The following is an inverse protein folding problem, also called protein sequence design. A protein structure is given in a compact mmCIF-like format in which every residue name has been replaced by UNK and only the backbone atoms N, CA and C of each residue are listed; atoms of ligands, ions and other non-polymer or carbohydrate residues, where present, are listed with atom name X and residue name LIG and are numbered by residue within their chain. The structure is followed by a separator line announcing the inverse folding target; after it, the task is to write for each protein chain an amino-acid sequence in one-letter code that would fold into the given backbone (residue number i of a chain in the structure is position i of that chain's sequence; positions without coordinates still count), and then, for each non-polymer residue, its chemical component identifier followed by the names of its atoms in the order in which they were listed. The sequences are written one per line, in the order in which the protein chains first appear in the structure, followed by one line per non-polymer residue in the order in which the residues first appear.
data_IF_050031782814
#
_entry.id   IF_050031782814
#
_cell.length_a   1.000
_cell.length_b   1.000
_cell.length_c   1.000
_cell.angle_alpha   90.00
_cell.angle_beta   90.00
_cell.angle_gamma   90.00
#
_symmetry.space_group_name_H-M   'P 1'
#
loop_
_entity.id
_entity.type
_entity.pdbx_description
1 polymer ?
2 non-polymer ?
3 non-polymer ?
4 non-polymer ?
5 water ?
#
# COMPACT_ATOMS: atom_id res chain seq x y z
N UNK A 6 17.78 1.93 19.16
CA UNK A 6 19.22 1.98 18.93
C UNK A 6 19.59 1.01 17.81
N UNK A 7 20.47 1.47 16.91
CA UNK A 7 20.75 0.80 15.66
C UNK A 7 22.19 0.36 15.70
N UNK A 8 22.38 -0.94 15.61
CA UNK A 8 23.70 -1.50 15.58
C UNK A 8 24.41 -1.16 14.26
N UNK A 9 25.71 -1.29 14.28
CA UNK A 9 26.52 -0.92 13.13
C UNK A 9 26.37 -1.93 11.95
N UNK A 10 26.36 -1.47 10.71
CA UNK A 10 26.37 -2.38 9.56
C UNK A 10 27.72 -3.09 9.49
N UNK A 11 27.72 -4.34 9.03
CA UNK A 11 29.00 -4.98 8.72
C UNK A 11 29.64 -4.37 7.47
N UNK A 12 30.91 -4.68 7.25
CA UNK A 12 31.60 -4.44 6.01
C UNK A 12 30.81 -5.06 4.89
N UNK A 13 30.64 -4.32 3.81
CA UNK A 13 29.97 -4.79 2.60
C UNK A 13 30.70 -4.20 1.42
N UNK A 14 30.85 -4.99 0.37
CA UNK A 14 31.44 -4.53 -0.88
C UNK A 14 30.34 -4.36 -1.90
N UNK A 15 30.18 -3.14 -2.38
CA UNK A 15 29.17 -2.89 -3.41
C UNK A 15 29.63 -1.68 -4.20
N UNK A 16 28.99 -1.43 -5.33
CA UNK A 16 29.42 -0.32 -6.20
C UNK A 16 29.29 1.02 -5.52
N UNK A 17 30.28 1.87 -5.74
CA UNK A 17 30.21 3.21 -5.20
C UNK A 17 29.10 4.00 -5.85
N UNK A 18 28.29 4.75 -5.06
CA UNK A 18 27.34 5.67 -5.68
C UNK A 18 28.05 6.82 -6.34
N UNK A 19 27.67 7.17 -7.55
CA UNK A 19 28.33 8.27 -8.25
C UNK A 19 27.48 9.50 -8.31
N UNK A 20 28.00 10.51 -7.66
CA UNK A 20 27.28 11.69 -7.32
C UNK A 20 26.83 12.45 -8.60
N UNK A 21 27.63 12.38 -9.64
CA UNK A 21 27.38 13.12 -10.86
C UNK A 21 26.73 12.23 -11.92
N UNK A 22 26.16 11.11 -11.47
CA UNK A 22 25.39 10.24 -12.37
C UNK A 22 24.00 10.02 -11.80
N UNK A 23 22.94 10.56 -12.45
CA UNK A 23 21.59 10.29 -11.93
C UNK A 23 21.24 8.82 -11.92
N UNK A 24 20.47 8.36 -10.91
CA UNK A 24 20.09 6.96 -10.97
C UNK A 24 18.99 6.64 -11.94
N UNK A 25 18.17 7.61 -12.27
CA UNK A 25 17.21 7.45 -13.34
C UNK A 25 17.22 8.79 -14.04
N UNK A 26 17.19 8.74 -15.36
CA UNK A 26 17.10 9.96 -16.12
C UNK A 26 15.73 10.13 -16.74
N UNK A 27 14.85 9.16 -16.54
CA UNK A 27 13.52 9.17 -17.16
C UNK A 27 12.34 9.41 -16.23
N UNK A 28 12.58 9.44 -14.91
CA UNK A 28 11.53 9.53 -13.94
C UNK A 28 11.99 10.38 -12.77
N UNK A 29 11.01 10.92 -12.04
CA UNK A 29 11.19 11.63 -10.75
C UNK A 29 11.45 10.63 -9.67
N UNK A 30 12.56 10.80 -8.95
CA UNK A 30 12.88 9.84 -7.90
C UNK A 30 12.80 10.40 -6.51
N UNK A 31 12.37 11.65 -6.38
CA UNK A 31 12.19 12.26 -5.05
C UNK A 31 11.07 13.26 -5.18
N UNK A 32 10.15 13.30 -4.23
CA UNK A 32 9.05 14.28 -4.26
C UNK A 32 9.59 15.65 -3.85
N UNK A 33 8.79 16.69 -4.03
CA UNK A 33 9.22 18.03 -3.58
C UNK A 33 9.31 18.24 -2.07
N UNK A 34 8.80 17.25 -1.31
CA UNK A 34 8.96 17.23 0.11
C UNK A 34 10.02 16.25 0.57
N UNK A 35 10.86 15.83 -0.36
CA UNK A 35 12.05 15.02 -0.10
C UNK A 35 11.71 13.60 0.36
N UNK A 36 10.62 13.07 -0.13
CA UNK A 36 10.31 11.66 0.04
C UNK A 36 10.82 10.94 -1.20
N UNK A 37 11.53 9.82 -1.02
CA UNK A 37 11.91 9.02 -2.19
C UNK A 37 10.68 8.46 -2.92
N UNK A 38 10.78 8.41 -4.24
CA UNK A 38 9.83 7.68 -5.09
C UNK A 38 10.54 6.44 -5.60
N UNK A 39 10.03 5.30 -5.18
CA UNK A 39 10.75 4.04 -5.27
C UNK A 39 10.52 3.41 -6.65
N UNK A 40 11.58 3.39 -7.46
CA UNK A 40 11.67 2.74 -8.76
C UNK A 40 12.88 1.81 -8.75
N UNK A 41 12.88 0.83 -9.63
CA UNK A 41 14.04 0.02 -9.81
C UNK A 41 15.20 0.92 -10.25
N UNK A 42 16.34 0.70 -9.64
CA UNK A 42 17.51 1.50 -9.89
C UNK A 42 17.80 2.55 -8.84
N UNK A 43 16.84 2.79 -7.95
CA UNK A 43 17.00 3.80 -6.92
C UNK A 43 17.59 3.25 -5.65
N UNK A 44 17.53 1.94 -5.46
CA UNK A 44 18.00 1.34 -4.21
C UNK A 44 18.90 0.15 -4.38
N UNK A 45 19.79 -0.06 -3.44
CA UNK A 45 20.57 -1.28 -3.28
C UNK A 45 19.93 -2.10 -2.20
N UNK A 46 19.28 -3.17 -2.60
CA UNK A 46 18.49 -3.97 -1.69
C UNK A 46 19.38 -4.67 -0.68
N UNK A 47 20.65 -4.89 -0.99
CA UNK A 47 21.52 -5.52 -0.01
C UNK A 47 21.72 -4.65 1.21
N UNK A 48 21.89 -3.34 1.02
CA UNK A 48 22.07 -2.43 2.13
C UNK A 48 20.77 -2.38 2.92
N UNK A 49 19.65 -2.20 2.20
CA UNK A 49 18.38 -2.05 2.91
C UNK A 49 18.02 -3.32 3.67
N UNK A 50 18.23 -4.50 3.08
CA UNK A 50 17.97 -5.72 3.81
C UNK A 50 18.75 -5.83 5.09
N UNK A 51 20.04 -5.44 5.05
CA UNK A 51 20.86 -5.44 6.26
C UNK A 51 20.30 -4.51 7.31
N UNK A 52 19.94 -3.30 6.91
CA UNK A 52 19.40 -2.34 7.86
C UNK A 52 18.17 -2.88 8.55
N UNK A 53 17.24 -3.45 7.78
CA UNK A 53 15.98 -3.92 8.35
C UNK A 53 16.12 -5.24 9.11
N UNK A 54 16.97 -6.12 8.66
CA UNK A 54 17.21 -7.34 9.43
C UNK A 54 17.89 -7.06 10.76
N UNK A 55 18.79 -6.07 10.81
CA UNK A 55 19.41 -5.74 12.10
C UNK A 55 18.42 -5.19 13.13
N UNK A 56 17.28 -4.69 12.67
CA UNK A 56 16.19 -4.28 13.53
C UNK A 56 15.16 -5.36 13.80
N UNK A 57 15.42 -6.58 13.30
CA UNK A 57 14.46 -7.71 13.33
C UNK A 57 13.04 -7.20 13.04
N UNK A 58 12.89 -6.65 11.85
CA UNK A 58 11.63 -6.04 11.44
C UNK A 58 10.59 -7.10 11.15
N UNK A 59 9.37 -6.86 11.61
CA UNK A 59 8.23 -7.67 11.24
C UNK A 59 7.24 -6.82 10.43
N UNK A 60 6.82 -7.38 9.30
CA UNK A 60 5.91 -6.72 8.44
C UNK A 60 4.57 -7.43 8.45
N UNK A 61 3.49 -6.73 8.75
CA UNK A 61 2.15 -7.24 8.59
C UNK A 61 1.59 -6.91 7.22
N UNK A 62 0.83 -7.81 6.62
CA UNK A 62 0.18 -7.62 5.32
C UNK A 62 -1.30 -7.94 5.46
N UNK A 63 -2.16 -6.92 5.36
CA UNK A 63 -3.60 -7.11 5.47
C UNK A 63 -4.21 -7.29 4.10
N UNK A 64 -5.18 -8.17 4.03
CA UNK A 64 -5.87 -8.42 2.76
C UNK A 64 -7.29 -8.83 3.14
N UNK A 65 -8.26 -8.33 2.38
CA UNK A 65 -9.67 -8.63 2.59
C UNK A 65 -10.13 -9.55 1.49
N UNK A 66 -10.79 -10.64 1.86
CA UNK A 66 -11.31 -11.59 0.92
C UNK A 66 -12.71 -11.94 1.32
N UNK A 67 -13.63 -11.14 0.84
CA UNK A 67 -14.99 -11.23 1.27
C UNK A 67 -15.84 -11.71 0.08
N UNK A 68 -16.79 -12.62 0.36
CA UNK A 68 -17.65 -13.16 -0.67
C UNK A 68 -16.83 -13.83 -1.76
N UNK A 69 -17.09 -13.52 -3.04
CA UNK A 69 -16.43 -14.28 -4.10
C UNK A 69 -14.93 -14.01 -4.20
N UNK A 70 -14.47 -13.01 -3.49
CA UNK A 70 -13.06 -12.67 -3.61
C UNK A 70 -12.14 -13.62 -2.84
N UNK A 71 -12.72 -14.57 -2.11
CA UNK A 71 -11.90 -15.63 -1.56
C UNK A 71 -11.16 -16.41 -2.64
N UNK A 72 -11.72 -16.47 -3.86
CA UNK A 72 -11.07 -17.18 -4.94
C UNK A 72 -9.67 -16.66 -5.27
N UNK A 73 -9.39 -15.41 -4.93
CA UNK A 73 -8.13 -14.79 -5.23
C UNK A 73 -7.02 -15.11 -4.24
N UNK A 74 -7.40 -15.67 -3.10
CA UNK A 74 -6.40 -15.83 -2.03
C UNK A 74 -5.26 -16.77 -2.40
N UNK A 75 -5.56 -17.87 -3.05
CA UNK A 75 -4.48 -18.85 -3.26
C UNK A 75 -3.32 -18.28 -4.06
N UNK A 76 -3.62 -17.63 -5.16
CA UNK A 76 -2.56 -17.04 -5.96
C UNK A 76 -1.90 -15.86 -5.23
N UNK A 77 -2.70 -15.05 -4.59
CA UNK A 77 -2.20 -13.92 -3.81
C UNK A 77 -1.15 -14.41 -2.82
N UNK A 78 -1.50 -15.40 -2.00
CA UNK A 78 -0.61 -15.84 -0.96
C UNK A 78 0.57 -16.62 -1.52
N UNK A 79 0.36 -17.47 -2.53
CA UNK A 79 1.48 -18.19 -3.10
C UNK A 79 2.52 -17.28 -3.69
N UNK A 80 2.04 -16.23 -4.35
CA UNK A 80 2.99 -15.33 -4.98
C UNK A 80 3.60 -14.38 -3.93
N UNK A 81 2.88 -14.05 -2.85
CA UNK A 81 3.49 -13.27 -1.78
C UNK A 81 4.66 -14.07 -1.18
N UNK A 82 4.49 -15.40 -1.04
CA UNK A 82 5.55 -16.20 -0.49
C UNK A 82 6.79 -16.17 -1.36
N UNK A 83 6.65 -15.98 -2.67
CA UNK A 83 7.81 -15.96 -3.60
C UNK A 83 8.46 -14.59 -3.59
N UNK A 84 7.70 -13.51 -3.32
CA UNK A 84 8.17 -12.15 -3.65
C UNK A 84 8.07 -11.12 -2.58
N UNK A 85 7.27 -11.32 -1.53
CA UNK A 85 6.98 -10.25 -0.55
C UNK A 85 7.85 -10.41 0.70
N UNK A 86 8.77 -9.49 0.90
CA UNK A 86 9.57 -9.43 2.13
C UNK A 86 10.29 -10.76 2.43
N UNK A 87 10.78 -11.44 1.39
CA UNK A 87 11.43 -12.71 1.66
C UNK A 87 12.72 -12.48 2.44
N UNK A 88 12.90 -13.28 3.49
CA UNK A 88 13.99 -13.14 4.44
C UNK A 88 13.67 -12.44 5.72
N UNK A 89 12.50 -11.78 5.76
CA UNK A 89 12.04 -11.00 6.87
C UNK A 89 10.85 -11.69 7.54
N UNK A 90 10.50 -11.29 8.76
CA UNK A 90 9.35 -11.82 9.44
C UNK A 90 8.09 -11.19 8.85
N UNK A 91 7.12 -12.02 8.52
CA UNK A 91 5.88 -11.53 7.91
C UNK A 91 4.72 -12.17 8.65
N UNK A 92 3.70 -11.35 8.86
CA UNK A 92 2.46 -11.81 9.44
C UNK A 92 1.31 -11.41 8.50
N UNK A 93 0.68 -12.38 7.84
CA UNK A 93 -0.45 -12.11 7.02
C UNK A 93 -1.71 -12.06 7.85
N UNK A 94 -2.56 -11.12 7.58
CA UNK A 94 -3.84 -11.00 8.24
C UNK A 94 -4.90 -11.03 7.16
N UNK A 95 -5.64 -12.13 7.10
CA UNK A 95 -6.67 -12.33 6.12
C UNK A 95 -8.01 -12.10 6.75
N UNK A 96 -8.67 -11.03 6.34
CA UNK A 96 -10.00 -10.70 6.82
C UNK A 96 -11.01 -11.29 5.88
N UNK A 97 -11.94 -12.11 6.37
CA UNK A 97 -12.85 -12.77 5.48
C UNK A 97 -14.16 -13.08 6.18
N UNK A 98 -15.22 -13.23 5.40
CA UNK A 98 -16.48 -13.74 5.94
C UNK A 98 -16.58 -15.27 5.86
N UNK A 99 -15.57 -15.94 5.31
CA UNK A 99 -15.58 -17.37 5.09
C UNK A 99 -14.27 -17.98 5.55
N UNK A 100 -14.05 -18.03 6.87
CA UNK A 100 -12.79 -18.57 7.37
C UNK A 100 -12.45 -19.94 6.75
N UNK A 101 -13.46 -20.75 6.56
CA UNK A 101 -13.18 -22.11 6.08
C UNK A 101 -12.67 -22.16 4.65
N UNK A 102 -12.85 -21.07 3.90
CA UNK A 102 -12.48 -21.04 2.51
C UNK A 102 -11.06 -20.51 2.31
N UNK A 103 -10.35 -20.18 3.39
CA UNK A 103 -8.99 -19.71 3.19
C UNK A 103 -8.10 -20.91 2.79
N UNK A 104 -7.39 -20.80 1.66
CA UNK A 104 -6.60 -21.97 1.22
C UNK A 104 -5.41 -22.24 2.18
N UNK A 105 -5.02 -23.51 2.27
CA UNK A 105 -3.84 -23.91 3.03
C UNK A 105 -2.60 -23.70 2.19
N UNK A 106 -2.01 -22.55 2.34
CA UNK A 106 -0.79 -22.21 1.59
C UNK A 106 0.41 -22.47 2.50
N UNK A 107 1.40 -23.15 1.98
CA UNK A 107 2.59 -23.47 2.74
C UNK A 107 3.46 -22.23 2.85
N UNK A 108 3.87 -21.90 4.07
CA UNK A 108 4.63 -20.66 4.31
C UNK A 108 6.09 -20.97 4.63
N UNK A 109 6.98 -20.08 4.20
CA UNK A 109 8.37 -20.14 4.60
C UNK A 109 8.58 -19.90 6.08
N UNK A 110 9.78 -20.20 6.58
CA UNK A 110 10.04 -19.96 7.99
C UNK A 110 9.94 -18.46 8.34
N UNK A 111 9.44 -18.17 9.52
CA UNK A 111 9.31 -16.83 10.04
C UNK A 111 8.11 -16.06 9.49
N UNK A 112 7.20 -16.80 8.90
CA UNK A 112 6.02 -16.26 8.29
C UNK A 112 4.80 -16.94 8.83
N UNK A 113 3.78 -16.18 9.18
CA UNK A 113 2.55 -16.73 9.75
C UNK A 113 1.34 -16.04 9.22
N UNK A 114 0.20 -16.71 9.38
CA UNK A 114 -1.06 -16.22 8.83
C UNK A 114 -2.13 -16.35 9.88
N UNK A 115 -2.90 -15.27 10.05
CA UNK A 115 -4.05 -15.27 10.92
C UNK A 115 -5.31 -14.96 10.10
N UNK A 116 -6.37 -15.69 10.37
CA UNK A 116 -7.63 -15.47 9.71
C UNK A 116 -8.53 -14.75 10.70
N UNK A 117 -9.04 -13.60 10.28
CA UNK A 117 -9.89 -12.71 11.07
C UNK A 117 -11.24 -12.65 10.39
N UNK A 118 -12.25 -13.08 11.11
CA UNK A 118 -13.60 -13.10 10.57
C UNK A 118 -14.20 -11.73 10.72
N UNK A 119 -14.86 -11.30 9.68
CA UNK A 119 -15.55 -10.02 9.69
C UNK A 119 -16.85 -10.21 8.98
N UNK A 120 -17.71 -9.22 9.14
CA UNK A 120 -18.97 -9.19 8.41
C UNK A 120 -18.78 -8.82 6.93
N UNK A 121 -19.67 -9.36 6.09
CA UNK A 121 -19.77 -9.00 4.67
C UNK A 121 -20.85 -7.92 4.46
N UNK A 122 -20.50 -6.81 3.80
CA UNK A 122 -21.50 -5.80 3.42
C UNK A 122 -22.08 -6.21 2.09
N UNK A 123 -23.30 -5.79 1.78
CA UNK A 123 -23.93 -6.19 0.53
C UNK A 123 -23.28 -5.54 -0.70
N UNK A 124 -23.06 -4.23 -0.65
CA UNK A 124 -22.46 -3.53 -1.79
C UNK A 124 -20.94 -3.60 -1.77
N UNK A 125 -20.37 -3.84 -2.94
CA UNK A 125 -18.91 -3.92 -3.04
C UNK A 125 -18.29 -2.62 -2.56
N UNK A 126 -18.95 -1.50 -2.82
CA UNK A 126 -18.43 -0.19 -2.40
C UNK A 126 -18.24 -0.15 -0.88
N UNK A 127 -19.22 -0.67 -0.13
CA UNK A 127 -19.12 -0.74 1.35
C UNK A 127 -18.10 -1.78 1.86
N UNK A 128 -18.02 -2.93 1.17
CA UNK A 128 -16.91 -3.84 1.44
C UNK A 128 -15.58 -3.12 1.31
N UNK A 129 -15.38 -2.42 0.19
CA UNK A 129 -14.10 -1.76 -0.01
C UNK A 129 -13.85 -0.66 1.00
N UNK A 130 -14.90 0.14 1.29
CA UNK A 130 -14.76 1.29 2.20
C UNK A 130 -14.51 0.90 3.65
N UNK A 131 -15.19 -0.16 4.09
CA UNK A 131 -15.16 -0.55 5.53
C UNK A 131 -13.86 -1.27 5.90
N UNK A 132 -12.97 -1.47 4.96
CA UNK A 132 -11.62 -1.90 5.30
C UNK A 132 -10.96 -0.89 6.24
N UNK A 133 -11.25 0.40 6.04
CA UNK A 133 -10.60 1.40 6.87
C UNK A 133 -10.98 1.21 8.35
N UNK A 134 -12.27 0.99 8.62
CA UNK A 134 -12.72 0.77 9.95
C UNK A 134 -12.08 -0.46 10.58
N UNK A 135 -12.03 -1.53 9.79
CA UNK A 135 -11.58 -2.83 10.24
C UNK A 135 -10.06 -2.79 10.50
N UNK A 136 -9.27 -2.17 9.60
CA UNK A 136 -7.87 -2.02 9.85
C UNK A 136 -7.60 -1.18 11.08
N UNK A 137 -8.33 -0.08 11.26
CA UNK A 137 -8.09 0.79 12.41
C UNK A 137 -8.49 0.12 13.73
N UNK A 138 -9.50 -0.73 13.72
CA UNK A 138 -9.88 -1.46 14.94
C UNK A 138 -8.82 -2.53 15.27
N UNK A 139 -8.25 -3.16 14.26
CA UNK A 139 -7.26 -4.20 14.53
C UNK A 139 -5.89 -3.66 14.93
N UNK A 140 -5.64 -2.39 14.66
CA UNK A 140 -4.40 -1.76 15.12
C UNK A 140 -4.27 -1.87 16.66
N UNK A 141 -5.35 -1.65 17.40
CA UNK A 141 -5.26 -1.94 18.83
C UNK A 141 -5.24 -3.44 19.10
N UNK A 142 -6.14 -4.17 18.45
CA UNK A 142 -6.38 -5.57 18.79
C UNK A 142 -5.15 -6.45 18.74
N UNK A 143 -4.26 -6.12 17.82
CA UNK A 143 -3.21 -7.03 17.46
C UNK A 143 -1.98 -6.39 16.87
N UNK A 144 -2.14 -5.38 16.00
CA UNK A 144 -1.06 -5.01 15.11
C UNK A 144 0.03 -4.32 15.88
N UNK A 145 -0.37 -3.47 16.86
CA UNK A 145 0.62 -2.73 17.65
C UNK A 145 1.58 -3.66 18.38
N UNK A 146 1.05 -4.81 18.81
CA UNK A 146 1.81 -5.80 19.57
C UNK A 146 2.54 -6.86 18.73
N UNK A 147 2.22 -6.90 17.43
CA UNK A 147 2.72 -8.01 16.62
C UNK A 147 3.62 -7.62 15.43
N UNK A 148 3.47 -6.40 14.92
CA UNK A 148 4.24 -6.00 13.75
C UNK A 148 4.78 -4.57 13.88
N UNK A 149 5.82 -4.26 13.11
CA UNK A 149 6.43 -2.93 13.04
C UNK A 149 5.81 -2.06 11.92
N UNK A 150 5.50 -2.67 10.80
CA UNK A 150 4.88 -2.01 9.68
C UNK A 150 3.68 -2.78 9.24
N UNK A 151 2.72 -2.08 8.66
CA UNK A 151 1.57 -2.69 7.99
C UNK A 151 1.55 -2.27 6.52
N UNK A 152 1.21 -3.23 5.68
CA UNK A 152 1.01 -3.06 4.24
C UNK A 152 -0.41 -3.52 3.99
N UNK A 153 -1.19 -2.67 3.34
CA UNK A 153 -2.60 -2.93 3.14
C UNK A 153 -2.89 -2.92 1.65
N UNK A 154 -3.31 -4.08 1.13
CA UNK A 154 -3.50 -4.30 -0.27
C UNK A 154 -4.80 -4.93 -0.65
N UNK A 155 -5.13 -4.73 -1.90
CA UNK A 155 -6.23 -5.48 -2.56
C UNK A 155 -5.83 -6.97 -2.81
N UNK A 156 -6.83 -7.85 -2.86
CA UNK A 156 -6.56 -9.25 -2.93
C UNK A 156 -6.55 -9.76 -4.39
N UNK A 157 -7.18 -9.03 -5.32
CA UNK A 157 -7.35 -9.50 -6.70
C UNK A 157 -6.12 -9.15 -7.58
N UNK A 158 -4.99 -9.62 -7.07
CA UNK A 158 -3.69 -9.16 -7.52
C UNK A 158 -2.73 -10.36 -7.36
N UNK A 159 -1.57 -10.26 -7.96
CA UNK A 159 -0.52 -11.23 -7.75
C UNK A 159 0.82 -10.54 -7.74
N UNK A 160 1.76 -11.07 -6.97
CA UNK A 160 3.13 -10.59 -7.02
C UNK A 160 3.82 -11.31 -8.17
N UNK A 161 4.55 -10.55 -8.97
CA UNK A 161 5.37 -11.09 -10.05
C UNK A 161 6.84 -10.84 -9.88
N UNK A 162 7.20 -9.93 -8.98
CA UNK A 162 8.61 -9.57 -8.79
C UNK A 162 8.75 -9.02 -7.36
N UNK A 163 9.97 -8.76 -6.98
CA UNK A 163 10.32 -8.35 -5.66
C UNK A 163 9.50 -7.19 -5.15
N UNK A 164 8.96 -7.37 -3.96
CA UNK A 164 8.40 -6.29 -3.13
C UNK A 164 8.94 -6.43 -1.72
N UNK A 165 9.88 -5.58 -1.36
CA UNK A 165 10.61 -5.76 -0.10
C UNK A 165 10.74 -4.53 0.74
N UNK A 166 11.79 -4.49 1.53
CA UNK A 166 11.91 -3.51 2.59
C UNK A 166 12.19 -2.11 2.07
N UNK A 167 12.49 -1.99 0.78
CA UNK A 167 12.58 -0.65 0.15
C UNK A 167 11.29 0.16 0.30
N UNK A 168 10.15 -0.48 0.47
CA UNK A 168 8.89 0.23 0.65
C UNK A 168 8.68 0.79 2.05
N UNK A 169 9.42 0.29 3.04
CA UNK A 169 9.06 0.55 4.41
C UNK A 169 9.54 1.94 4.85
N UNK A 170 8.67 2.59 5.62
CA UNK A 170 8.82 4.00 5.97
C UNK A 170 7.61 4.30 6.88
N UNK A 171 7.59 5.47 7.53
CA UNK A 171 6.44 5.72 8.38
C UNK A 171 5.08 5.77 7.65
N UNK A 172 5.04 6.29 6.43
CA UNK A 172 3.79 6.40 5.69
C UNK A 172 4.05 6.38 4.21
N UNK A 173 3.46 5.40 3.50
CA UNK A 173 3.65 5.40 2.06
C UNK A 173 2.32 5.26 1.34
N UNK A 174 2.30 5.91 0.17
CA UNK A 174 1.28 5.65 -0.84
C UNK A 174 1.93 5.21 -2.14
N UNK A 175 1.09 4.77 -3.05
CA UNK A 175 1.53 4.21 -4.31
C UNK A 175 0.89 4.94 -5.47
N UNK A 176 1.66 5.27 -6.50
CA UNK A 176 1.08 5.90 -7.67
C UNK A 176 0.13 4.95 -8.41
N UNK A 177 -1.10 5.36 -8.58
CA UNK A 177 -2.06 4.62 -9.32
C UNK A 177 -1.60 4.54 -10.79
N UNK A 178 -1.64 3.34 -11.36
CA UNK A 178 -1.11 3.14 -12.73
C UNK A 178 -1.86 3.88 -13.82
N UNK A 179 -3.08 4.31 -13.58
CA UNK A 179 -3.86 4.99 -14.57
C UNK A 179 -3.55 6.46 -14.69
N UNK A 180 -2.78 7.02 -13.76
CA UNK A 180 -2.65 8.46 -13.66
C UNK A 180 -1.27 8.98 -13.46
N UNK A 181 -0.26 8.14 -13.45
CA UNK A 181 1.06 8.63 -13.10
C UNK A 181 1.60 9.67 -14.08
N UNK A 182 1.16 9.60 -15.33
CA UNK A 182 1.54 10.58 -16.34
C UNK A 182 0.54 11.67 -16.58
N UNK A 183 -0.47 11.77 -15.73
CA UNK A 183 -1.57 12.72 -15.94
C UNK A 183 -1.38 14.01 -15.22
N UNK A 184 -2.03 15.06 -15.72
CA UNK A 184 -2.04 16.32 -15.01
C UNK A 184 -3.15 16.29 -13.94
N UNK A 185 -2.95 17.08 -12.89
CA UNK A 185 -3.78 16.92 -11.68
C UNK A 185 -5.27 17.16 -11.95
N UNK A 186 -5.58 17.99 -12.93
CA UNK A 186 -6.97 18.26 -13.22
C UNK A 186 -7.69 16.99 -13.70
N UNK A 187 -6.93 16.04 -14.25
CA UNK A 187 -7.47 14.78 -14.78
C UNK A 187 -7.61 13.70 -13.69
N UNK A 188 -6.94 13.92 -12.58
CA UNK A 188 -7.04 13.00 -11.43
C UNK A 188 -8.51 12.87 -11.02
N UNK A 189 -8.96 11.66 -10.75
CA UNK A 189 -10.32 11.41 -10.29
C UNK A 189 -10.49 11.57 -8.77
N UNK A 190 -9.94 12.65 -8.21
CA UNK A 190 -10.26 13.03 -6.85
C UNK A 190 -11.77 13.33 -6.75
N UNK A 191 -12.28 13.25 -5.55
CA UNK A 191 -13.63 13.74 -5.28
C UNK A 191 -13.66 15.27 -5.51
N UNK A 192 -14.58 15.76 -6.32
CA UNK A 192 -14.63 17.16 -6.68
C UNK A 192 -15.84 17.89 -6.12
N UNK A 193 -16.70 17.21 -5.39
CA UNK A 193 -17.86 17.87 -4.79
C UNK A 193 -17.49 18.44 -3.43
N UNK A 194 -17.61 19.75 -3.23
CA UNK A 194 -17.24 20.36 -1.94
C UNK A 194 -18.02 19.84 -0.76
N UNK A 195 -19.15 19.21 -1.00
CA UNK A 195 -19.98 18.63 0.07
C UNK A 195 -19.36 17.42 0.74
N UNK A 196 -18.36 16.81 0.10
CA UNK A 196 -17.73 15.60 0.61
C UNK A 196 -16.46 15.98 1.35
N UNK A 197 -16.20 15.22 2.42
CA UNK A 197 -14.96 15.38 3.14
C UNK A 197 -13.72 15.08 2.30
N UNK A 198 -13.88 14.30 1.26
CA UNK A 198 -12.77 13.92 0.39
C UNK A 198 -12.50 14.95 -0.71
N UNK A 199 -13.21 16.08 -0.71
CA UNK A 199 -13.04 17.10 -1.76
C UNK A 199 -11.62 17.62 -1.89
N UNK A 200 -11.12 17.59 -3.13
CA UNK A 200 -9.88 18.25 -3.50
C UNK A 200 -10.12 19.14 -4.71
N UNK A 201 -9.83 20.46 -4.59
CA UNK A 201 -9.97 21.41 -5.69
C UNK A 201 -9.12 21.08 -6.90
N UNK A 202 -9.49 21.61 -8.07
CA UNK A 202 -8.76 21.31 -9.28
C UNK A 202 -7.33 21.79 -9.30
N UNK A 203 -7.00 22.80 -8.49
CA UNK A 203 -5.64 23.31 -8.48
C UNK A 203 -4.76 22.71 -7.38
N UNK A 204 -5.24 21.66 -6.72
CA UNK A 204 -4.48 21.01 -5.66
C UNK A 204 -4.23 19.55 -6.00
N UNK A 205 -3.21 18.98 -5.38
CA UNK A 205 -2.93 17.59 -5.62
C UNK A 205 -1.50 17.38 -6.01
N UNK A 206 -0.83 16.40 -5.37
CA UNK A 206 0.50 16.05 -5.81
C UNK A 206 0.47 14.89 -6.79
N UNK A 207 -0.20 13.82 -6.37
CA UNK A 207 -0.28 12.56 -7.11
C UNK A 207 -1.65 11.95 -6.86
N UNK A 208 -2.00 11.01 -7.73
CA UNK A 208 -3.18 10.21 -7.53
C UNK A 208 -2.73 8.86 -6.99
N UNK A 209 -2.95 8.61 -5.72
CA UNK A 209 -2.52 7.40 -5.08
C UNK A 209 -3.60 6.34 -5.20
N UNK A 210 -3.15 5.09 -5.34
CA UNK A 210 -4.08 4.00 -5.47
C UNK A 210 -4.52 3.47 -4.12
N UNK A 211 -5.82 3.24 -3.97
CA UNK A 211 -6.33 2.65 -2.73
C UNK A 211 -5.94 1.19 -2.51
N UNK A 212 -5.38 0.54 -3.53
CA UNK A 212 -5.08 -0.90 -3.47
C UNK A 212 -3.73 -1.22 -2.84
N UNK A 213 -2.95 -0.21 -2.45
CA UNK A 213 -1.63 -0.45 -1.88
C UNK A 213 -1.12 0.75 -1.12
N UNK A 214 -1.17 0.67 0.19
CA UNK A 214 -0.65 1.75 1.05
C UNK A 214 -0.12 1.10 2.33
N UNK A 215 0.57 1.85 3.19
CA UNK A 215 1.03 1.27 4.44
C UNK A 215 1.94 2.20 5.17
N UNK A 216 2.69 1.67 6.12
CA UNK A 216 3.54 2.48 6.94
C UNK A 216 3.70 1.84 8.28
N UNK A 217 4.17 2.61 9.23
CA UNK A 217 4.27 2.11 10.59
C UNK A 217 2.87 1.85 11.16
N UNK A 218 2.72 1.01 12.16
CA UNK A 218 1.42 0.75 12.68
C UNK A 218 0.77 2.06 13.11
N UNK A 219 1.50 2.92 13.80
CA UNK A 219 0.93 4.17 14.32
C UNK A 219 0.38 5.03 13.16
N UNK A 220 1.17 5.17 12.09
CA UNK A 220 0.75 6.05 10.99
C UNK A 220 -0.41 5.43 10.21
N UNK A 221 -0.43 4.09 10.09
CA UNK A 221 -1.56 3.46 9.43
C UNK A 221 -2.83 3.57 10.26
N UNK A 222 -2.71 3.47 11.58
CA UNK A 222 -3.93 3.64 12.42
C UNK A 222 -4.44 5.06 12.29
N UNK A 223 -3.53 6.03 12.21
CA UNK A 223 -3.98 7.41 12.03
C UNK A 223 -4.69 7.59 10.69
N UNK A 224 -4.11 7.07 9.60
CA UNK A 224 -4.70 7.19 8.29
C UNK A 224 -6.07 6.54 8.23
N UNK A 225 -6.15 5.30 8.70
CA UNK A 225 -7.37 4.53 8.53
C UNK A 225 -8.48 5.13 9.41
N UNK A 226 -8.11 5.60 10.61
CA UNK A 226 -9.10 6.22 11.49
C UNK A 226 -9.62 7.52 10.87
N UNK A 227 -8.72 8.31 10.30
CA UNK A 227 -9.13 9.57 9.68
C UNK A 227 -10.03 9.29 8.49
N UNK A 228 -9.70 8.27 7.70
CA UNK A 228 -10.50 7.99 6.50
C UNK A 228 -11.87 7.46 6.93
N UNK A 229 -11.89 6.58 7.94
CA UNK A 229 -13.18 6.10 8.48
C UNK A 229 -14.05 7.22 9.02
N UNK A 230 -13.45 8.10 9.81
CA UNK A 230 -14.22 9.17 10.40
C UNK A 230 -14.76 10.16 9.32
N UNK A 231 -13.99 10.36 8.25
CA UNK A 231 -14.46 11.18 7.08
C UNK A 231 -15.59 10.48 6.34
N UNK A 232 -15.49 9.16 6.14
CA UNK A 232 -16.57 8.40 5.53
C UNK A 232 -17.85 8.47 6.31
N UNK A 233 -17.75 8.48 7.62
CA UNK A 233 -18.95 8.51 8.45
C UNK A 233 -19.58 9.88 8.38
N UNK A 234 -18.77 10.94 8.26
CA UNK A 234 -19.32 12.28 8.10
C UNK A 234 -20.08 12.34 6.77
N UNK A 235 -19.47 11.86 5.72
CA UNK A 235 -20.12 11.85 4.40
C UNK A 235 -21.43 11.07 4.46
N UNK A 236 -21.40 9.91 5.09
CA UNK A 236 -22.61 9.09 5.16
C UNK A 236 -23.75 9.86 5.84
N UNK A 237 -23.43 10.52 6.96
CA UNK A 237 -24.41 11.34 7.63
C UNK A 237 -25.00 12.44 6.76
N UNK A 238 -24.18 12.92 5.81
CA UNK A 238 -24.58 13.98 4.91
C UNK A 238 -25.13 13.47 3.59
N UNK A 239 -25.26 12.15 3.47
CA UNK A 239 -25.85 11.56 2.30
C UNK A 239 -25.02 11.64 1.07
N UNK A 240 -23.71 11.46 1.21
CA UNK A 240 -22.84 11.55 0.03
C UNK A 240 -21.84 10.41 0.14
N UNK A 241 -21.52 9.81 -1.00
CA UNK A 241 -20.49 8.77 -1.05
C UNK A 241 -19.45 9.19 -2.05
N UNK A 242 -18.20 9.26 -1.59
CA UNK A 242 -17.15 9.70 -2.44
C UNK A 242 -17.03 8.86 -3.73
N UNK A 243 -16.65 9.52 -4.82
CA UNK A 243 -16.66 8.91 -6.15
C UNK A 243 -15.85 7.63 -6.27
N UNK A 244 -14.68 7.62 -5.63
CA UNK A 244 -13.86 6.42 -5.58
C UNK A 244 -13.69 5.95 -4.13
N UNK A 245 -14.71 6.15 -3.32
CA UNK A 245 -14.83 5.41 -2.04
C UNK A 245 -13.61 5.61 -1.19
N UNK A 246 -13.05 4.53 -0.62
CA UNK A 246 -11.90 4.65 0.23
C UNK A 246 -10.70 5.33 -0.45
N UNK A 247 -10.54 5.11 -1.75
CA UNK A 247 -9.43 5.71 -2.46
C UNK A 247 -9.52 7.23 -2.47
N UNK A 248 -10.72 7.73 -2.58
CA UNK A 248 -10.88 9.20 -2.52
C UNK A 248 -10.47 9.77 -1.19
N UNK A 249 -10.85 9.15 -0.09
CA UNK A 249 -10.47 9.60 1.26
C UNK A 249 -8.97 9.42 1.48
N UNK A 250 -8.41 8.32 0.98
CA UNK A 250 -6.98 8.13 1.07
C UNK A 250 -6.23 9.28 0.39
N UNK A 251 -6.67 9.67 -0.79
CA UNK A 251 -6.03 10.78 -1.50
C UNK A 251 -6.13 12.11 -0.75
N UNK A 252 -7.29 12.39 -0.16
CA UNK A 252 -7.43 13.58 0.68
C UNK A 252 -6.42 13.52 1.83
N UNK A 253 -6.32 12.37 2.49
CA UNK A 253 -5.44 12.26 3.66
C UNK A 253 -4.01 12.50 3.25
N UNK A 254 -3.57 11.85 2.16
CA UNK A 254 -2.17 11.95 1.75
C UNK A 254 -1.80 13.29 1.10
N UNK A 255 -2.80 14.07 0.67
CA UNK A 255 -2.54 15.42 0.28
C UNK A 255 -2.17 16.30 1.45
N UNK A 256 -2.92 16.14 2.55
CA UNK A 256 -2.76 16.94 3.76
C UNK A 256 -1.68 16.44 4.72
N UNK A 257 -1.34 15.16 4.60
CA UNK A 257 -0.33 14.47 5.41
C UNK A 257 0.55 13.76 4.45
N UNK A 258 1.63 14.41 4.00
CA UNK A 258 2.45 13.86 2.93
C UNK A 258 3.12 12.54 3.32
N UNK A 259 3.11 11.56 2.41
CA UNK A 259 3.82 10.31 2.68
C UNK A 259 5.31 10.54 2.73
N UNK A 260 5.98 9.67 3.45
CA UNK A 260 7.44 9.73 3.60
C UNK A 260 8.17 8.86 2.56
N UNK A 261 7.41 8.03 1.83
CA UNK A 261 7.90 7.44 0.58
C UNK A 261 6.68 7.32 -0.33
N UNK A 262 6.94 7.36 -1.61
CA UNK A 262 5.92 7.11 -2.63
C UNK A 262 6.40 5.94 -3.46
N UNK A 263 5.57 4.94 -3.67
CA UNK A 263 5.95 3.82 -4.54
C UNK A 263 5.52 4.14 -5.98
N UNK A 264 6.43 3.81 -6.90
CA UNK A 264 6.13 3.93 -8.33
C UNK A 264 5.05 2.90 -8.74
N UNK A 265 4.55 3.05 -9.97
CA UNK A 265 3.55 2.07 -10.45
C UNK A 265 4.10 0.69 -10.73
N UNK A 266 5.40 0.45 -10.55
CA UNK A 266 5.90 -0.90 -10.54
C UNK A 266 5.15 -1.73 -9.51
N UNK A 267 4.72 -1.08 -8.40
CA UNK A 267 4.13 -1.70 -7.24
C UNK A 267 2.65 -1.80 -7.38
N UNK A 268 2.03 -1.26 -8.45
CA UNK A 268 0.57 -1.36 -8.62
C UNK A 268 0.27 -1.18 -10.09
N UNK A 269 0.09 -2.28 -10.76
CA UNK A 269 0.12 -2.26 -12.21
C UNK A 269 -1.06 -3.11 -12.77
N UNK A 270 -1.44 -2.87 -14.02
CA UNK A 270 -2.44 -3.68 -14.71
C UNK A 270 -1.94 -3.82 -16.13
N UNK A 271 -1.34 -4.97 -16.45
CA UNK A 271 -0.76 -5.17 -17.79
C UNK A 271 -1.81 -5.31 -18.88
N UNK A 272 -2.97 -5.87 -18.55
CA UNK A 272 -4.02 -6.01 -19.54
C UNK A 272 -4.42 -4.62 -20.08
N UNK A 273 -4.56 -3.64 -19.17
CA UNK A 273 -5.05 -2.32 -19.54
C UNK A 273 -3.95 -1.40 -20.04
N UNK A 274 -2.71 -1.66 -19.63
CA UNK A 274 -1.65 -0.67 -19.78
C UNK A 274 -0.36 -1.18 -20.42
N UNK A 275 -0.25 -2.49 -20.63
CA UNK A 275 0.89 -3.08 -21.30
C UNK A 275 2.14 -3.04 -20.41
N UNK A 276 3.30 -2.92 -21.00
CA UNK A 276 4.57 -2.89 -20.28
C UNK A 276 5.43 -1.76 -20.82
N UNK A 277 5.18 -0.52 -20.36
CA UNK A 277 5.95 0.61 -20.87
C UNK A 277 7.44 0.54 -20.53
N UNK A 278 8.27 1.16 -21.35
CA UNK A 278 9.73 1.18 -21.10
C UNK A 278 10.07 1.71 -19.70
N UNK A 279 9.30 2.66 -19.20
CA UNK A 279 9.62 3.29 -17.96
C UNK A 279 9.52 2.32 -16.79
N UNK A 280 8.76 1.24 -17.00
CA UNK A 280 8.65 0.19 -15.95
C UNK A 280 9.68 -0.87 -16.24
N UNK A 281 10.69 -0.92 -15.39
CA UNK A 281 11.70 -1.95 -15.52
C UNK A 281 11.27 -3.29 -14.91
N UNK A 282 10.38 -3.23 -13.92
CA UNK A 282 9.82 -4.40 -13.27
C UNK A 282 8.34 -4.17 -13.07
N UNK A 283 7.54 -5.22 -13.20
CA UNK A 283 6.11 -5.20 -12.84
C UNK A 283 6.08 -6.09 -11.61
N UNK A 284 5.84 -5.50 -10.42
CA UNK A 284 6.00 -6.22 -9.19
C UNK A 284 4.70 -6.77 -8.65
N UNK A 285 3.62 -5.99 -8.73
CA UNK A 285 2.33 -6.40 -8.06
C UNK A 285 1.28 -5.92 -9.04
N UNK A 286 0.57 -6.88 -9.59
CA UNK A 286 -0.26 -6.65 -10.73
C UNK A 286 -1.66 -7.21 -10.61
N UNK A 287 -2.58 -6.56 -11.34
CA UNK A 287 -3.95 -7.03 -11.42
C UNK A 287 -4.08 -8.41 -12.05
N UNK A 288 -4.97 -9.21 -11.49
CA UNK A 288 -5.39 -10.47 -12.10
C UNK A 288 -6.43 -10.06 -13.14
N UNK A 289 -6.22 -10.44 -14.42
CA UNK A 289 -7.15 -9.90 -15.45
C UNK A 289 -8.59 -10.37 -15.28
X LIG B 1 -10.39 -4.86 -7.84
X LIG C 1 -13.37 -6.79 -1.61
X LIG C 1 -13.76 -8.11 -1.19
X LIG C 1 -15.05 -8.61 -1.57
X LIG C 1 -15.98 -7.80 -2.29
X LIG C 1 -15.54 -6.43 -2.65
X LIG C 1 -14.22 -5.93 -2.34
X LIG C 1 -13.01 -8.78 -0.63
X LIG C 1 -17.07 -8.26 -2.52
X LIG C 1 -12.02 -6.41 -1.17
X LIG C 1 -10.95 -7.14 -2.00
X LIG C 1 -9.73 -7.15 -1.27
X LIG C 1 -10.85 -6.14 -3.14
X LIG C 1 -10.88 -4.81 -2.40
X LIG C 1 -9.62 -6.30 -3.85
X LIG C 1 -11.89 -5.03 -1.40
X LIG C 1 -11.28 -3.57 -3.16
X LIG C 1 -12.43 -3.81 -3.95
X LIG C 1 -12.31 -3.99 -5.55
X LIG C 1 -10.97 -4.68 -5.95
X LIG C 1 -13.58 -4.74 -5.89
X LIG C 1 -12.41 -2.64 -6.21
X LIG C 1 -15.33 -9.52 -1.28
X LIG C 1 -16.23 -5.81 -3.21
X LIG C 1 -13.92 -4.93 -2.62
X LIG C 1 -11.89 -6.64 -0.11
X LIG C 1 -11.26 -8.11 -2.32
X LIG C 1 -9.50 -8.04 -1.06
X LIG C 1 -11.69 -6.24 -3.82
X LIG C 1 -9.93 -4.65 -1.93
X LIG C 1 -9.71 -6.99 -4.49
X LIG C 1 -10.47 -3.25 -3.80
X LIG C 1 -11.51 -2.79 -2.45
X LIG D 1 8.63 -21.38 11.68
X LIG D 1 9.24 -20.88 12.93
X LIG D 1 9.67 -22.10 10.89
X LIG D 1 7.57 -22.29 12.09
X LIG D 1 8.08 -20.19 11.01
#
# INVERSE_FOLDING_TARGET
MAIGEFMVSLPRMVYPQPKVLTPCRKDVLVVTPWLAPIVWEGTFNIDILNEQFRLQNTTIGLTVFAIKKYVAFLKLFLETAEKHFMVGHRVHYYVFTDQPAAVPRVTLGTGRQLSVLEVRAYKRWQDVSMRRMEMISDFCERRFLSEVDYLVCVDVDMEFRDHVGVEILTPLFGTLHPGFYGSSREAFTYERRPQSQAYIPKDEGDFYYGGAFFGGSVQEVQRLTRACHQAMMVDQANGIEAVWHDESHLNKYLLRHKPTKVLSPEYLWDQQLLGWPAVLRKLRFTAVPKNHQAVRNP
MN MN
U5P N1 C2 N3 C4 C5 C6 O2 O4 C1' C2' O2' C3' C4' O3' O4' C5' O5' P O1P O2P O3P HN3 H5 H6 H1' H2' HO2' H3' H4' HO3' H5'1 H5'2
SO4 S O1 O2 O3 O4
#
